data_IF_781459336724
#
_entry.id   IF_781459336724
#
_cell.length_a   1.000
_cell.length_b   1.000
_cell.length_c   1.000
_cell.angle_alpha   90.00
_cell.angle_beta   90.00
_cell.angle_gamma   90.00
#
_symmetry.space_group_name_H-M   'P 1'
#
loop_
_entity.id
_entity.type
_entity.pdbx_description
1 polymer ?
#
# COMPACT_ATOMS: atom_id res chain seq x y z
N UNK A 1 -24.40 4.64 10.48
CA UNK A 1 -23.53 3.92 9.42
C UNK A 1 -23.20 2.06 9.95
N UNK A 2 -23.98 1.39 9.55
CA UNK A 2 -23.75 -0.05 9.86
C UNK A 2 -22.27 -0.42 8.96
N UNK A 3 -21.44 -0.96 9.79
CA UNK A 3 -20.42 -1.70 9.29
C UNK A 3 -20.72 -2.76 8.33
N UNK A 4 -20.43 -2.51 6.81
CA UNK A 4 -20.40 -3.43 6.11
C UNK A 4 -18.85 -4.35 6.38
N UNK A 5 -19.93 -5.81 6.57
CA UNK A 5 -18.66 -6.54 7.15
C UNK A 5 -18.80 -7.50 5.52
N UNK A 6 -17.06 -7.65 4.73
CA UNK A 6 -17.20 -8.38 3.77
C UNK A 6 -16.28 -9.90 4.72
N UNK A 7 -16.55 -11.15 4.20
CA UNK A 7 -15.64 -12.28 4.48
C UNK A 7 -15.10 -12.37 3.02
N UNK A 8 -13.59 -12.67 3.31
CA UNK A 8 -12.81 -12.84 2.25
C UNK A 8 -12.34 -14.04 2.31
N UNK A 9 -11.71 -15.03 1.66
CA UNK A 9 -10.44 -16.35 1.88
C UNK A 9 -9.40 -15.89 1.37
N UNK A 10 -8.80 -16.12 2.71
CA UNK A 10 -7.37 -16.32 2.59
C UNK A 10 -6.93 -17.46 1.27
N UNK A 11 -5.81 -16.84 0.99
CA UNK A 11 -5.72 -17.82 -0.58
C UNK A 11 -4.71 -18.51 -0.24
N UNK A 12 -3.41 -19.03 -0.94
CA UNK A 12 -2.29 -19.37 -1.15
C UNK A 12 -1.35 -18.35 -0.27
N UNK A 13 -0.36 -18.51 0.76
CA UNK A 13 0.48 -18.25 1.55
C UNK A 13 0.24 -16.66 2.00
N UNK A 14 -1.02 -17.02 2.70
CA UNK A 14 -1.54 -15.72 3.34
C UNK A 14 -2.25 -14.38 2.64
N UNK A 15 -2.16 -15.16 1.42
CA UNK A 15 -2.60 -13.37 0.44
C UNK A 15 -4.40 -13.66 1.15
N UNK A 16 -4.81 -12.17 0.82
CA UNK A 16 -6.13 -11.63 1.01
C UNK A 16 -6.05 -10.63 -0.45
N UNK A 17 -7.76 -10.99 -1.11
CA UNK A 17 -7.94 -9.86 -2.02
C UNK A 17 -9.26 -8.89 -1.59
N UNK A 18 -8.37 -7.75 -1.49
CA UNK A 18 -9.31 -6.42 -1.03
C UNK A 18 -10.53 -6.35 -2.18
N UNK A 19 -11.67 -6.24 -1.78
CA UNK A 19 -12.77 -5.69 -2.94
C UNK A 19 -12.13 -4.39 -2.90
N UNK A 20 -12.72 -3.94 -4.24
CA UNK A 20 -12.52 -2.67 -5.07
C UNK A 20 -12.86 -1.71 -4.62
N UNK A 21 -14.47 -1.63 -4.08
CA UNK A 21 -14.53 -0.80 -2.98
C UNK A 21 -13.69 -0.50 -2.02
N UNK A 22 -12.88 -1.46 -1.34
CA UNK A 22 -11.86 -0.81 -0.22
C UNK A 22 -10.86 0.02 -0.82
N UNK A 23 -10.28 -0.69 -1.48
CA UNK A 23 -8.90 -0.53 -2.89
C UNK A 23 -9.01 1.03 -3.05
N UNK A 24 -9.92 1.43 -3.45
CA UNK A 24 -10.48 3.11 -4.14
C UNK A 24 -10.84 3.95 -2.83
N UNK A 25 -11.49 3.29 -1.91
CA UNK A 25 -11.56 4.81 -0.44
C UNK A 25 -10.20 4.90 -0.02
N UNK A 26 -9.44 3.14 -0.17
CA UNK A 26 -8.14 3.98 1.06
C UNK A 26 -6.88 4.17 -0.12
N UNK A 27 -6.93 4.42 -1.40
CA UNK A 27 -6.15 5.12 -2.43
C UNK A 27 -5.57 3.57 -2.53
N UNK A 28 -5.50 2.44 -2.14
CA UNK A 28 -4.64 1.07 -2.40
C UNK A 28 -4.57 0.98 -4.16
N UNK A 29 -5.35 1.43 -4.78
CA UNK A 29 -5.54 1.40 -6.53
C UNK A 29 -4.35 2.26 -7.01
N UNK A 30 -3.88 2.73 -6.18
CA UNK A 30 -2.72 3.85 -6.85
C UNK A 30 -0.93 3.42 -6.72
N UNK A 31 -0.48 3.57 -7.62
CA UNK A 31 0.72 3.41 -8.29
C UNK A 31 1.50 3.86 -6.63
N UNK A 32 2.65 2.74 -6.14
CA UNK A 32 3.14 3.23 -4.78
C UNK A 32 2.31 2.74 -3.23
N UNK A 33 1.52 2.60 -3.68
CA UNK A 33 0.30 2.49 -2.22
C UNK A 33 1.16 1.73 -1.26
N UNK A 34 1.39 1.98 -0.35
CA UNK A 34 1.84 0.87 1.15
C UNK A 34 0.28 0.66 1.91
N UNK A 35 0.33 -0.45 2.90
CA UNK A 35 -0.24 -0.93 3.74
C UNK A 35 0.69 -1.34 4.89
N UNK A 36 0.44 -0.56 6.32
CA UNK A 36 1.07 -0.90 7.38
C UNK A 36 0.25 -2.34 7.86
N UNK A 37 0.71 -3.43 8.43
CA UNK A 37 -0.18 -4.44 9.14
C UNK A 37 0.00 -4.36 9.87
N UNK A 38 -0.56 -4.14 11.35
CA UNK A 38 -0.43 -4.59 12.78
C UNK A 38 -1.36 -5.28 12.99
N UNK A 39 -0.92 -6.19 13.82
CA UNK A 39 -1.13 -7.50 14.59
C UNK A 39 -1.89 -7.09 16.05
N UNK A 40 -3.66 -7.21 16.25
CA UNK A 40 -3.49 -7.03 17.42
C UNK A 40 -4.69 -8.13 17.77
N UNK A 41 -4.73 -8.15 19.57
CA UNK A 41 -5.20 -9.28 20.12
C UNK A 41 -6.34 -10.47 19.24
N UNK A 42 -7.45 -9.96 18.88
CA UNK A 42 -8.19 -10.51 17.73
C UNK A 42 -8.34 -10.18 16.04
N UNK A 43 -7.76 -9.23 15.91
CA UNK A 43 -7.60 -8.50 14.80
C UNK A 43 -6.42 -7.71 13.83
N UNK A 44 -6.64 -8.12 12.69
CA UNK A 44 -5.29 -7.29 11.81
C UNK A 44 -5.99 -6.02 11.62
N UNK A 45 -5.31 -5.29 11.38
CA UNK A 45 -5.50 -3.66 11.44
C UNK A 45 -4.54 -3.08 9.99
N UNK A 46 -4.83 -3.20 9.21
CA UNK A 46 -4.33 -2.47 8.17
C UNK A 46 -4.69 -0.82 7.84
N UNK A 47 -3.64 -0.38 7.47
CA UNK A 47 -3.17 1.09 7.41
C UNK A 47 -2.61 1.61 6.57
N UNK A 48 -3.41 2.10 5.79
CA UNK A 48 -2.94 2.58 4.38
C UNK A 48 -2.09 4.04 4.17
N UNK A 49 -0.37 3.90 4.36
CA UNK A 49 0.33 4.96 4.42
C UNK A 49 0.58 5.46 2.57
N UNK A 50 -0.02 6.72 2.39
CA UNK A 50 0.03 7.20 1.37
C UNK A 50 1.26 7.69 1.20
N UNK A 51 2.50 6.66 1.04
CA UNK A 51 3.90 6.71 0.62
C UNK A 51 4.16 8.45 0.36
N UNK A 52 4.68 9.44 0.84
CA UNK A 52 5.31 11.00 0.56
C UNK A 52 6.06 10.42 -0.96
N UNK A 53 5.44 11.49 -1.85
CA UNK A 53 5.88 10.98 -3.49
C UNK A 53 7.43 10.83 -2.82
N UNK A 54 7.91 9.78 -3.84
CA UNK A 54 9.26 8.99 -4.01
C UNK A 54 9.66 10.46 -5.09
N UNK A 55 10.61 11.37 -4.13
CA UNK A 55 11.17 12.64 -5.47
C UNK A 55 12.00 11.62 -5.94
N UNK A 56 11.54 11.50 -6.88
CA UNK A 56 12.66 10.86 -8.06
C UNK A 56 13.28 11.91 -8.68
N UNK A 57 14.89 12.17 -8.12
CA UNK A 57 15.30 12.83 -8.48
C UNK A 57 16.78 12.05 -8.65
N UNK A 58 16.18 11.15 -9.61
CA UNK A 58 17.41 10.24 -10.67
C UNK A 58 18.36 11.68 -10.86
N UNK A 59 19.53 12.11 -10.01
CA UNK A 59 20.68 12.45 -10.46
C UNK A 59 22.08 11.91 -10.77
N UNK A 60 21.53 11.55 -12.12
CA UNK A 60 23.09 10.80 -12.41
C UNK A 60 24.05 11.94 -13.40
N UNK A 61 24.51 12.38 -12.06
CA UNK A 61 25.96 13.05 -12.53
C UNK A 61 26.97 12.51 -12.94
N UNK A 62 26.42 12.08 -14.20
CA UNK A 62 28.08 11.45 -14.85
C UNK A 62 29.02 12.94 -14.91
N UNK A 63 29.82 13.27 -13.94
CA UNK A 63 30.56 14.33 -14.15
C UNK A 63 31.75 14.28 -15.42
N UNK A 64 31.68 14.13 -16.49
CA UNK A 64 32.33 13.83 -17.72
C UNK A 64 33.70 15.07 -17.44
N UNK A 65 34.81 14.46 -17.06
CA UNK A 65 35.69 15.28 -16.97
C UNK A 65 36.13 16.58 -18.51
N UNK A 66 36.57 17.70 -18.09
CA UNK A 66 37.73 17.95 -18.70
C UNK A 66 37.71 19.39 -18.27
N UNK A 67 39.49 19.80 -17.80
CA UNK A 67 40.44 20.34 -18.23
C UNK A 67 41.48 20.75 -17.02
#
# INVERSE_FOLDING_TARGET
MGKEQIFVTVQNRGLIALPSGILNRFGLDKAGAQVEVIEREEEIVLRSHFGVSVDQRHGFGLSGGKR
#
